data_IF_193933853621
#
_entry.id   IF_193933853621
#
_cell.length_a   1.000
_cell.length_b   1.000
_cell.length_c   1.000
_cell.angle_alpha   90.00
_cell.angle_beta   90.00
_cell.angle_gamma   90.00
#
_symmetry.space_group_name_H-M   'P 1'
#
loop_
_entity.id
_entity.type
_entity.pdbx_description
1 polymer ?
#
# COMPACT_ATOMS: atom_id res chain seq x y z
N UNK A 1 -25.76 15.90 -11.69
CA UNK A 1 -24.83 16.89 -12.27
C UNK A 1 -23.69 15.23 -11.82
N UNK A 2 -22.71 15.55 -12.81
CA UNK A 2 -21.19 14.31 -12.60
C UNK A 2 -20.34 15.38 -11.58
N UNK A 3 -20.23 14.69 -10.57
CA UNK A 3 -18.64 15.73 -10.27
C UNK A 3 -17.48 15.66 -11.11
N UNK A 4 -17.22 16.68 -10.81
CA UNK A 4 -15.56 17.02 -11.32
C UNK A 4 -14.58 16.88 -10.94
N UNK A 5 -13.84 15.82 -11.06
CA UNK A 5 -12.32 15.29 -9.95
C UNK A 5 -11.18 15.77 -10.81
N UNK A 6 -10.22 16.41 -10.68
CA UNK A 6 -9.23 17.07 -11.16
C UNK A 6 -8.49 15.62 -11.06
N UNK A 7 -8.58 14.74 -11.97
CA UNK A 7 -8.07 13.39 -11.89
C UNK A 7 -7.11 13.29 -13.17
N UNK A 8 -5.74 12.83 -13.04
CA UNK A 8 -4.70 12.23 -13.28
C UNK A 8 -5.00 10.76 -13.36
N UNK A 9 -4.29 10.36 -14.52
CA UNK A 9 -4.01 8.83 -14.42
C UNK A 9 -2.45 7.83 -14.95
N UNK A 10 -1.76 8.53 -14.39
CA UNK A 10 -0.01 8.16 -14.66
C UNK A 10 -0.17 6.33 -14.54
N UNK A 11 -0.16 5.82 -13.74
CA UNK A 11 -0.25 4.27 -13.60
C UNK A 11 -0.84 4.05 -14.95
N UNK A 12 -2.10 4.08 -15.58
CA UNK A 12 -3.28 3.90 -16.48
C UNK A 12 -2.46 4.10 -18.00
N UNK A 13 -1.54 4.91 -17.77
CA UNK A 13 -0.83 5.30 -19.09
C UNK A 13 0.22 3.93 -19.47
N UNK A 14 0.93 3.05 -18.23
CA UNK A 14 1.22 1.39 -18.23
C UNK A 14 0.84 0.75 -19.23
N UNK A 15 1.23 -0.11 -19.90
CA UNK A 15 0.67 -1.57 -20.83
C UNK A 15 -0.35 -1.64 -20.19
N UNK A 16 -1.30 -2.15 -20.70
CA UNK A 16 -2.78 -3.17 -20.65
C UNK A 16 -2.48 -4.03 -19.64
N UNK A 17 -1.29 -4.84 -19.94
CA UNK A 17 -0.42 -5.83 -18.78
C UNK A 17 -0.57 -5.70 -17.11
N UNK A 18 -0.57 -4.53 -16.65
CA UNK A 18 -0.54 -3.89 -15.62
C UNK A 18 -1.65 -3.74 -14.90
N UNK A 19 -2.94 -3.53 -15.61
CA UNK A 19 -4.46 -3.42 -14.64
C UNK A 19 -5.10 -3.79 -15.50
N UNK A 20 -6.53 -3.89 -15.10
CA UNK A 20 -7.61 -4.39 -15.69
C UNK A 20 -8.69 -2.73 -15.88
N UNK A 21 -8.78 -2.27 -17.00
CA UNK A 21 -10.10 -1.32 -16.82
C UNK A 21 -11.39 -2.14 -15.86
N UNK A 22 -11.71 -1.32 -14.79
CA UNK A 22 -12.65 -1.87 -13.92
C UNK A 22 -13.62 -1.10 -12.98
N UNK A 23 -14.75 -1.12 -13.62
CA UNK A 23 -16.12 0.28 -12.85
C UNK A 23 -16.26 -0.28 -11.34
N UNK A 24 -16.68 0.74 -10.69
CA UNK A 24 -16.93 -0.15 -9.25
C UNK A 24 -18.44 -0.91 -9.53
N UNK A 25 -18.77 -1.65 -9.29
CA UNK A 25 -20.15 -1.82 -8.74
C UNK A 25 -21.03 -1.06 -7.55
N UNK A 26 -22.12 -0.79 -8.03
CA UNK A 26 -23.56 0.22 -7.18
C UNK A 26 -23.20 -0.61 -5.71
N UNK A 27 -24.02 0.36 -4.87
CA UNK A 27 -24.27 -0.47 -3.42
C UNK A 27 -25.81 -0.13 -3.43
N UNK A 28 -26.45 -0.65 -3.03
CA UNK A 28 -28.22 -0.59 -2.57
C UNK A 28 -28.35 1.00 -1.68
N UNK A 29 -27.78 1.42 -0.41
CA UNK A 29 -28.31 2.45 -0.13
C UNK A 29 -26.69 3.15 0.80
N UNK A 30 -26.05 3.97 0.18
CA UNK A 30 -24.74 4.37 0.53
C UNK A 30 -24.50 5.54 1.35
N UNK A 31 -24.36 5.54 2.86
CA UNK A 31 -24.21 6.58 3.84
C UNK A 31 -23.04 6.75 4.08
N UNK A 32 -22.56 8.10 3.97
CA UNK A 32 -21.22 8.45 4.74
C UNK A 32 -21.53 8.55 5.99
N UNK A 33 -20.38 7.98 6.65
CA UNK A 33 -20.29 7.08 8.10
C UNK A 33 -19.21 8.39 8.86
N UNK A 34 -18.10 8.80 8.11
CA UNK A 34 -17.13 9.43 8.27
C UNK A 34 -15.86 10.44 7.28
N UNK A 35 -15.76 11.15 7.40
CA UNK A 35 -15.18 12.27 5.89
C UNK A 35 -14.26 12.77 6.73
N UNK A 36 -12.89 12.93 6.14
CA UNK A 36 -11.28 13.26 6.56
C UNK A 36 -11.23 14.78 5.94
N UNK A 37 -12.32 15.57 6.33
CA UNK A 37 -12.00 17.10 5.93
C UNK A 37 -10.33 17.85 5.71
N UNK A 38 -9.73 17.43 6.55
CA UNK A 38 -8.36 18.03 6.69
C UNK A 38 -7.54 17.17 5.82
N UNK A 39 -7.76 15.76 5.30
CA UNK A 39 -7.32 15.33 4.00
C UNK A 39 -7.75 15.95 2.73
N UNK A 40 -9.17 16.16 2.89
CA UNK A 40 -9.62 16.81 1.54
C UNK A 40 -9.06 17.94 1.11
N UNK A 41 -9.14 18.91 2.02
CA UNK A 41 -8.30 19.93 2.33
C UNK A 41 -6.73 19.76 1.61
N UNK A 42 -5.93 18.64 2.35
CA UNK A 42 -4.38 18.42 1.72
C UNK A 42 -4.85 18.23 0.25
N UNK A 43 -5.71 17.56 -0.32
CA UNK A 43 -5.77 17.13 -1.59
C UNK A 43 -6.27 18.30 -2.56
N UNK A 44 -6.85 19.64 -2.17
CA UNK A 44 -7.26 20.40 -2.56
C UNK A 44 -8.63 20.24 -3.42
N UNK A 45 -9.34 19.22 -2.47
CA UNK A 45 -10.86 18.55 -2.86
C UNK A 45 -11.87 19.65 -2.17
N UNK A 46 -12.95 19.56 -2.97
CA UNK A 46 -14.26 20.40 -1.93
C UNK A 46 -14.96 19.35 -1.25
N UNK A 47 -14.66 19.92 0.14
CA UNK A 47 -15.28 18.86 1.08
C UNK A 47 -16.41 19.09 0.92
N UNK A 48 -16.98 20.15 0.64
CA UNK A 48 -18.71 20.65 0.42
C UNK A 48 -19.22 19.57 -0.49
N UNK A 49 -18.31 19.31 -1.28
CA UNK A 49 -18.89 18.80 -3.09
C UNK A 49 -18.86 17.39 -2.78
N UNK A 50 -17.88 16.63 -1.87
CA UNK A 50 -17.54 14.89 -1.73
C UNK A 50 -18.38 14.58 -0.46
N UNK A 51 -19.18 15.84 -0.22
CA UNK A 51 -20.23 15.14 1.35
C UNK A 51 -21.69 15.28 1.14
N UNK A 52 -21.87 15.83 -0.19
CA UNK A 52 -22.89 16.02 -0.68
C UNK A 52 -24.04 15.18 -1.34
N UNK A 53 -24.78 14.46 -1.51
CA UNK A 53 -25.40 13.67 -1.62
C UNK A 53 -24.76 12.40 -2.79
N UNK A 54 -24.53 13.59 -3.63
CA UNK A 54 -23.95 13.11 -5.70
C UNK A 54 -22.30 13.04 -4.97
N UNK A 55 -21.68 13.51 -3.93
CA UNK A 55 -20.23 13.27 -3.45
C UNK A 55 -20.02 11.84 -2.82
N UNK A 56 -21.34 11.25 -1.99
CA UNK A 56 -21.52 10.16 -1.20
C UNK A 56 -21.51 9.09 -2.32
N UNK A 57 -22.39 9.57 -3.47
CA UNK A 57 -22.22 8.53 -4.65
C UNK A 57 -21.14 8.17 -5.02
N UNK A 58 -20.37 8.85 -5.29
CA UNK A 58 -18.95 8.59 -5.70
C UNK A 58 -18.04 7.49 -4.67
N UNK A 59 -18.15 8.26 -3.77
CA UNK A 59 -17.23 7.76 -2.45
C UNK A 59 -17.57 6.38 -1.98
N UNK A 60 -19.21 5.43 -2.39
CA UNK A 60 -19.19 4.38 -2.66
C UNK A 60 -19.27 3.44 -3.71
N UNK A 61 -18.40 4.24 -5.14
CA UNK A 61 -18.44 3.56 -6.38
C UNK A 61 -20.19 3.47 -7.03
N UNK A 62 -21.19 4.21 -6.58
CA UNK A 62 -22.49 4.25 -7.22
C UNK A 62 -21.96 5.16 -8.40
N UNK A 63 -21.30 6.35 -8.66
CA UNK A 63 -21.10 7.07 -9.69
C UNK A 63 -19.48 6.89 -10.20
N UNK A 64 -19.59 6.83 -11.08
CA UNK A 64 -17.78 7.42 -11.69
C UNK A 64 -17.59 8.83 -12.31
N UNK A 65 -17.18 9.68 -11.07
CA UNK A 65 -17.12 10.89 -11.54
C UNK A 65 -16.36 11.19 -12.77
N UNK A 66 -16.55 12.29 -13.75
CA UNK A 66 -15.82 12.42 -15.36
C UNK A 66 -14.35 12.64 -15.21
N UNK A 67 -14.18 11.90 -16.52
CA UNK A 67 -12.47 11.49 -16.26
C UNK A 67 -11.75 11.41 -15.52
N UNK A 68 -12.94 10.26 -14.53
CA UNK A 68 -12.20 9.34 -14.00
C UNK A 68 -11.75 7.80 -15.02
N UNK A 69 -10.50 7.40 -15.01
CA UNK A 69 -10.44 6.00 -15.66
C UNK A 69 -10.43 4.73 -14.45
N UNK A 70 -11.40 4.18 -13.80
CA UNK A 70 -11.20 3.01 -12.85
C UNK A 70 -10.31 1.72 -13.20
N UNK A 71 -9.83 1.38 -12.69
CA UNK A 71 -8.76 0.65 -13.05
C UNK A 71 -8.64 -0.76 -11.88
N UNK A 72 -8.31 -1.66 -12.12
CA UNK A 72 -7.79 -2.68 -10.97
C UNK A 72 -6.29 -3.24 -11.33
N UNK A 73 -5.31 -3.07 -10.30
CA UNK A 73 -4.26 -3.18 -10.50
C UNK A 73 -3.24 -4.63 -10.46
N UNK A 74 -2.58 -5.47 -11.41
CA UNK A 74 -2.48 -6.16 -11.59
C UNK A 74 -1.07 -6.74 -10.66
N UNK A 75 -1.03 -8.09 -9.73
CA UNK A 75 0.61 -8.07 -8.57
C UNK A 75 -0.07 -9.93 -8.29
N UNK A 76 0.81 -10.24 -8.12
CA UNK A 76 1.28 -11.34 -7.39
C UNK A 76 1.88 -11.54 -5.82
N UNK A 77 2.51 -12.33 -5.36
CA UNK A 77 3.03 -12.18 -4.05
C UNK A 77 3.63 -13.15 -3.27
N UNK A 78 4.49 -13.17 -2.49
CA UNK A 78 4.41 -14.30 -1.09
C UNK A 78 3.53 -14.44 -0.51
N UNK A 79 2.84 -14.83 -0.12
CA UNK A 79 2.22 -15.34 1.01
C UNK A 79 2.45 -16.12 2.16
N UNK A 80 2.37 -15.70 3.66
CA UNK A 80 3.01 -16.07 4.44
C UNK A 80 4.84 -17.21 3.93
N UNK A 81 5.31 -16.80 3.01
CA UNK A 81 6.74 -17.52 2.37
C UNK A 81 6.22 -18.28 1.41
N UNK A 82 4.96 -18.80 0.76
CA UNK A 82 4.53 -19.05 -0.11
C UNK A 82 3.94 -18.64 -1.38
N UNK A 83 4.71 -18.54 -2.50
CA UNK A 83 4.90 -17.87 -3.78
C UNK A 83 2.77 -18.15 -4.30
N UNK A 84 2.53 -16.78 -4.16
CA UNK A 84 0.93 -16.62 -5.37
C UNK A 84 0.99 -16.11 -6.63
N UNK A 85 0.54 -16.68 -7.44
CA UNK A 85 0.99 -16.10 -8.77
C UNK A 85 -0.21 -15.26 -9.27
N UNK A 86 -1.44 -15.12 -8.89
CA UNK A 86 -1.77 -14.22 -9.35
C UNK A 86 -2.55 -13.93 -7.40
N UNK A 87 -2.96 -12.20 -7.49
CA UNK A 87 -3.36 -11.67 -6.34
C UNK A 87 -4.37 -10.41 -7.10
N UNK A 88 -3.76 -9.45 -7.59
CA UNK A 88 -4.03 -8.08 -7.82
C UNK A 88 -5.34 -7.69 -6.67
N UNK A 89 -5.86 -6.61 -7.69
CA UNK A 89 -6.75 -5.79 -6.53
C UNK A 89 -7.98 -6.75 -7.05
N UNK A 90 -8.34 -7.36 -5.81
CA UNK A 90 -9.26 -8.13 -6.04
C UNK A 90 -10.63 -7.71 -5.62
N UNK A 91 -10.46 -6.16 -4.65
CA UNK A 91 -11.59 -5.75 -4.46
C UNK A 91 -11.91 -3.92 -3.91
N UNK A 92 -10.83 -3.58 -4.66
CA UNK A 92 -10.19 -2.37 -5.29
C UNK A 92 -10.03 -2.25 -5.98
N UNK A 93 -10.47 -0.55 -6.66
CA UNK A 93 -10.22 -0.26 -7.66
C UNK A 93 -9.76 1.61 -7.48
N UNK A 94 -8.95 1.35 -8.70
CA UNK A 94 -7.90 2.96 -8.44
C UNK A 94 -8.87 3.77 -9.53
N UNK A 95 -9.56 5.15 -8.77
CA UNK A 95 -10.49 5.64 -9.76
C UNK A 95 -9.75 6.99 -10.31
N UNK A 96 -8.01 7.11 -10.06
CA UNK A 96 -7.40 8.09 -10.51
C UNK A 96 -6.54 8.67 -9.87
N UNK A 97 -5.75 9.63 -10.27
CA UNK A 97 -4.88 10.53 -9.11
C UNK A 97 -4.68 11.62 -9.21
N UNK A 98 -4.82 12.54 -7.96
CA UNK A 98 -4.71 13.94 -7.78
C UNK A 98 -3.63 14.42 -7.18
N UNK A 99 -3.33 15.62 -8.07
CA UNK A 99 -2.49 16.37 -7.75
C UNK A 99 -2.69 17.29 -6.36
N UNK A 100 -2.27 16.69 -4.90
CA UNK A 100 -2.34 17.44 -3.65
C UNK A 100 -1.90 19.31 -3.34
N UNK A 101 -2.09 20.06 -2.56
CA UNK A 101 -1.56 21.21 -2.93
C UNK A 101 -0.42 21.51 -2.66
N UNK A 102 0.77 20.35 -2.23
CA UNK A 102 2.13 20.39 -2.34
C UNK A 102 2.68 19.72 -3.55
N UNK A 103 1.77 19.57 -4.57
CA UNK A 103 2.46 19.52 -5.99
C UNK A 103 2.73 17.40 -5.94
N UNK A 104 2.67 16.90 -4.48
CA UNK A 104 2.72 15.37 -4.87
C UNK A 104 1.38 14.98 -5.47
N UNK A 105 1.75 13.62 -6.66
CA UNK A 105 0.34 12.90 -7.27
C UNK A 105 0.03 12.01 -5.79
N UNK A 106 -1.17 11.76 -6.02
CA UNK A 106 -1.88 10.77 -4.72
C UNK A 106 -3.02 9.92 -5.42
N UNK A 107 -2.93 8.45 -5.20
CA UNK A 107 -3.91 7.74 -5.51
C UNK A 107 -4.94 8.08 -4.83
N UNK A 108 -6.09 7.88 -5.76
CA UNK A 108 -7.56 7.63 -5.03
C UNK A 108 -8.04 6.34 -5.27
N UNK A 109 -8.28 4.92 -4.49
CA UNK A 109 -8.86 4.09 -4.66
C UNK A 109 -9.53 4.00 -3.19
N UNK A 110 -10.69 3.00 -4.18
CA UNK A 110 -12.15 2.75 -3.74
C UNK A 110 -11.95 1.05 -2.99
N UNK A 111 -11.95 0.55 -2.16
CA UNK A 111 -11.99 -0.30 -1.21
C UNK A 111 -13.07 -0.87 -0.92
N UNK A 112 -14.17 -2.45 -1.27
CA UNK A 112 -14.89 -2.83 -1.14
C UNK A 112 -15.98 -2.48 -2.43
N UNK A 113 -15.52 -2.11 -3.50
CA UNK A 113 -16.30 -1.32 -4.75
C UNK A 113 -16.55 -2.38 -5.67
N UNK A 114 -16.68 -3.29 -5.43
CA UNK A 114 -17.26 -4.59 -5.96
C UNK A 114 -15.86 -5.47 -6.37
N UNK A 115 -16.35 -6.81 -7.38
CA UNK A 115 -15.47 -7.56 -8.15
C UNK A 115 -14.96 -6.72 -8.95
N UNK A 116 -13.24 -8.05 -9.09
CA UNK A 116 -12.82 -7.23 -10.62
C UNK A 116 -12.16 -8.54 -10.95
N UNK A 117 -11.72 -8.84 -12.27
CA UNK A 117 -10.92 -10.06 -12.72
C UNK A 117 -10.22 -10.73 -11.68
N UNK A 118 -9.34 -9.72 -10.87
CA UNK A 118 -8.45 -9.88 -9.82
C UNK A 118 -9.25 -10.88 -8.44
N UNK A 119 -10.32 -10.66 -8.30
CA UNK A 119 -11.35 -11.34 -6.76
C UNK A 119 -10.98 -12.67 -6.49
N UNK A 120 -10.39 -13.22 -7.62
CA UNK A 120 -10.17 -14.82 -7.22
C UNK A 120 -11.98 -15.39 -6.84
N UNK A 121 -11.87 -15.75 -5.91
CA UNK A 121 -13.36 -16.72 -5.11
C UNK A 121 -14.16 -15.57 -4.02
N UNK A 122 -13.34 -14.36 -3.94
CA UNK A 122 -14.06 -13.28 -3.32
C UNK A 122 -15.50 -13.09 -3.69
N UNK A 123 -16.03 -11.70 -2.91
CA UNK A 123 -17.10 -10.77 -3.58
C UNK A 123 -17.11 -9.61 -3.71
N UNK A 124 -15.32 -9.51 -3.71
CA UNK A 124 -15.15 -7.75 -4.17
C UNK A 124 -15.53 -6.89 -3.14
N UNK A 125 -16.31 -7.57 -2.24
CA UNK A 125 -16.81 -6.46 -1.07
C UNK A 125 -16.06 -6.48 0.44
N UNK A 126 -16.28 -5.52 1.20
CA UNK A 126 -15.96 -5.48 2.31
C UNK A 126 -16.72 -5.25 3.31
N UNK A 127 -16.26 -6.11 4.48
CA UNK A 127 -17.44 -5.69 6.15
C UNK A 127 -16.79 -4.20 6.59
N UNK A 128 -18.14 -3.79 7.39
CA UNK A 128 -17.97 -2.85 8.06
C UNK A 128 -16.88 -2.49 8.78
N UNK A 129 -16.87 -3.41 10.00
CA UNK A 129 -15.32 -3.60 10.40
C UNK A 129 -14.30 -3.28 10.09
N UNK A 130 -13.70 -3.81 9.16
CA UNK A 130 -12.64 -3.76 8.38
C UNK A 130 -12.24 -2.68 7.61
N UNK A 131 -13.37 -1.74 7.10
CA UNK A 131 -13.52 -0.92 6.84
C UNK A 131 -13.18 0.47 7.96
N UNK A 132 -13.84 0.33 9.00
CA UNK A 132 -13.47 1.26 9.96
C UNK A 132 -12.04 0.80 10.65
N UNK A 133 -11.89 -0.33 10.77
CA UNK A 133 -10.60 -0.63 11.31
C UNK A 133 -9.24 0.14 10.67
N UNK A 134 -9.13 0.03 9.10
CA UNK A 134 -8.40 0.86 8.36
C UNK A 134 -8.59 1.86 8.42
N UNK A 135 -9.58 2.39 8.27
CA UNK A 135 -9.74 3.90 8.47
C UNK A 135 -9.43 4.78 9.92
N UNK A 136 -9.19 3.91 11.07
CA UNK A 136 -8.62 4.56 11.97
C UNK A 136 -7.17 4.35 12.55
N UNK A 137 -6.29 2.93 12.16
CA UNK A 137 -5.36 3.29 11.82
C UNK A 137 -4.43 3.47 10.59
N UNK A 138 -5.44 4.08 9.36
CA UNK A 138 -4.63 4.76 8.24
C UNK A 138 -3.97 6.10 9.56
N UNK A 139 -5.31 6.71 9.97
CA UNK A 139 -5.40 8.05 10.25
C UNK A 139 -4.21 8.45 11.41
N UNK A 140 -4.09 7.85 12.46
CA UNK A 140 -3.81 6.92 13.92
C UNK A 140 -2.00 7.04 13.39
N UNK A 141 -1.88 5.95 11.97
CA UNK A 141 -0.22 6.08 11.81
C UNK A 141 0.19 7.59 11.34
N UNK A 142 -0.49 8.37 10.87
CA UNK A 142 -0.46 9.98 10.13
C UNK A 142 -0.39 10.85 11.37
N UNK A 143 -0.97 10.38 12.36
CA UNK A 143 -0.83 11.47 13.40
C UNK A 143 0.40 10.97 14.60
N UNK A 144 0.58 9.74 14.03
CA UNK A 144 1.88 9.42 14.80
C UNK A 144 3.40 9.87 14.30
N UNK A 145 3.07 10.45 12.82
CA UNK A 145 3.98 11.04 12.01
C UNK A 145 4.70 9.69 11.25
N UNK A 146 4.50 8.61 11.36
CA UNK A 146 4.44 7.07 10.58
C UNK A 146 3.71 7.39 9.25
N UNK A 147 4.69 7.12 8.02
CA UNK A 147 4.62 6.89 6.87
C UNK A 147 3.15 5.84 6.78
N UNK A 148 1.77 6.19 6.05
CA UNK A 148 0.94 5.81 5.67
C UNK A 148 0.38 6.03 4.44
N UNK A 149 -0.78 4.73 4.23
CA UNK A 149 -1.33 5.09 3.52
C UNK A 149 -2.80 5.74 4.18
N UNK A 150 -3.62 6.71 3.07
CA UNK A 150 -4.74 7.76 4.41
C UNK A 150 -6.13 7.53 3.73
N UNK A 151 -7.00 7.99 4.89
CA UNK A 151 -8.27 7.43 4.87
C UNK A 151 -8.92 8.66 4.88
N UNK A 152 -9.75 9.07 3.12
CA UNK A 152 -10.56 10.32 3.07
C UNK A 152 -12.26 9.72 3.53
N UNK A 153 -12.63 8.82 2.86
CA UNK A 153 -13.87 8.32 3.20
C UNK A 153 -14.18 6.86 3.79
N UNK A 154 -15.24 6.87 4.91
CA UNK A 154 -15.57 5.57 4.68
C UNK A 154 -16.95 5.68 4.70
N UNK A 155 -18.37 4.92 4.36
CA UNK A 155 -19.22 4.72 3.56
C UNK A 155 -19.61 3.14 3.75
N UNK A 156 -20.80 3.66 4.54
CA UNK A 156 -22.02 1.80 4.93
C UNK A 156 -22.73 1.64 3.37
N UNK A 157 -22.89 0.83 2.82
CA UNK A 157 -23.35 0.60 2.10
C UNK A 157 -24.98 -0.08 1.94
N UNK A 158 -25.72 -0.33 2.67
CA UNK A 158 -26.65 -0.42 2.99
C UNK A 158 -26.79 -2.10 3.09
N UNK A 159 -26.06 -2.31 2.18
CA UNK A 159 -25.87 -4.61 2.01
C UNK A 159 -25.81 -4.78 2.95
N UNK A 160 -25.41 -6.56 3.37
CA UNK A 160 -24.87 -7.23 4.15
C UNK A 160 -24.20 -8.35 3.46
N UNK A 161 -22.66 -8.32 3.82
CA UNK A 161 -21.60 -9.02 3.03
C UNK A 161 -21.85 -10.23 4.08
N UNK A 162 -21.19 -11.40 3.56
CA UNK A 162 -20.98 -13.26 4.02
C UNK A 162 -20.04 -13.03 4.30
N UNK A 163 -19.27 -13.40 5.72
CA UNK A 163 -18.40 -13.54 6.21
C UNK A 163 -18.23 -14.72 7.09
N UNK A 164 -17.16 -15.41 8.14
CA UNK A 164 -17.21 -16.99 8.67
C UNK A 164 -17.94 -16.60 9.83
N UNK A 165 -18.27 -15.70 10.32
CA UNK A 165 -19.39 -15.61 11.66
C UNK A 165 -21.06 -14.88 11.37
N UNK A 166 -21.16 -15.21 9.44
CA UNK A 166 -22.45 -15.17 9.50
C UNK A 166 -22.52 -13.33 8.44
N UNK A 167 -23.30 -12.72 8.06
CA UNK A 167 -23.78 -11.87 7.06
C UNK A 167 -23.74 -10.58 8.47
N UNK A 168 -22.41 -9.68 7.77
CA UNK A 168 -21.82 -8.54 8.58
C UNK A 168 -22.20 -7.57 7.38
N UNK A 169 -22.80 -5.56 7.80
CA UNK A 169 -23.05 -4.59 7.88
C UNK A 169 -21.54 -4.45 6.12
N UNK A 170 -22.00 -4.28 4.86
CA UNK A 170 -20.50 -3.77 3.96
C UNK A 170 -20.41 -2.40 4.19
N UNK A 171 -19.02 -2.59 3.85
CA UNK A 171 -18.47 -0.65 3.41
C UNK A 171 -17.59 -0.93 2.66
N UNK A 172 -17.19 0.54 2.11
CA UNK A 172 -16.46 1.12 1.26
C UNK A 172 -15.62 2.22 1.62
N UNK A 173 -14.24 2.01 1.32
CA UNK A 173 -13.16 2.89 1.77
C UNK A 173 -12.46 3.33 1.10
N UNK A 174 -12.58 5.16 0.83
CA UNK A 174 -11.35 5.62 0.20
C UNK A 174 -10.59 6.26 0.34
N UNK A 175 -9.39 5.06 -0.09
CA UNK A 175 -8.05 5.19 0.43
C UNK A 175 -7.00 6.15 -0.41
N UNK A 176 -6.07 6.64 0.01
CA UNK A 176 -5.57 7.86 -0.52
C UNK A 176 -3.65 7.17 -0.11
N UNK A 177 -3.07 7.10 -1.16
CA UNK A 177 -1.55 6.47 -0.90
C UNK A 177 -0.93 7.78 -1.99
N UNK A 178 0.56 7.94 -1.60
CA UNK A 178 1.65 7.97 -2.70
C UNK A 178 1.61 7.41 -3.99
N UNK A 179 1.41 6.27 -3.50
CA UNK A 179 1.08 4.96 -4.51
C UNK A 179 0.63 2.77 -4.33
N UNK A 180 0.19 2.08 -4.88
CA UNK A 180 -0.45 1.57 -4.56
C UNK A 180 0.57 0.67 -5.23
N UNK A 181 1.76 0.87 -5.86
CA UNK A 181 2.97 -0.41 -6.13
C UNK A 181 3.56 -0.91 -5.24
N UNK A 182 3.65 -2.33 -5.32
CA UNK A 182 4.27 -3.23 -4.62
C UNK A 182 5.19 -3.52 -4.49
N UNK A 183 6.05 -4.21 -3.90
CA UNK A 183 6.73 -5.81 -4.25
C UNK A 183 6.15 -6.84 -4.90
N UNK A 184 5.15 -7.16 -4.44
CA UNK A 184 4.38 -7.97 -5.24
C UNK A 184 3.77 -7.69 -6.78
N UNK A 185 3.91 -6.50 -7.11
CA UNK A 185 3.75 -5.82 -8.28
C UNK A 185 4.82 -6.14 -9.63
N UNK A 186 6.19 -5.75 -8.81
CA UNK A 186 7.58 -6.27 -9.23
C UNK A 186 7.57 -8.21 -9.65
N UNK A 187 7.38 -8.44 -8.54
CA UNK A 187 7.23 -9.82 -8.16
C UNK A 187 6.77 -11.01 -9.35
N UNK A 188 5.24 -10.26 -9.87
CA UNK A 188 4.69 -10.32 -10.75
C UNK A 188 4.99 -10.71 -12.13
N UNK A 189 5.77 -9.98 -12.08
CA UNK A 189 6.44 -9.77 -13.66
C UNK A 189 7.81 -10.21 -13.69
N UNK A 190 8.34 -10.21 -12.74
CA UNK A 190 9.88 -10.88 -12.74
C UNK A 190 9.58 -12.53 -12.64
N UNK A 191 8.80 -12.72 -11.93
CA UNK A 191 8.21 -14.53 -12.05
C UNK A 191 7.71 -15.40 -13.20
N UNK A 192 6.95 -14.18 -14.31
CA UNK A 192 6.97 -14.54 -15.43
C UNK A 192 8.10 -14.53 -16.51
N UNK A 193 8.90 -13.88 -15.92
CA UNK A 193 10.08 -13.94 -17.16
C UNK A 193 9.52 -12.83 -17.86
N UNK A 194 9.33 -11.80 -17.60
CA UNK A 194 8.88 -10.76 -18.18
C UNK A 194 9.64 -9.18 -17.96
N UNK A 195 10.62 -9.40 -18.14
CA UNK A 195 11.95 -8.36 -17.82
C UNK A 195 11.79 -7.29 -18.48
N UNK A 196 10.90 -6.78 -19.46
CA UNK A 196 10.42 -5.26 -20.27
C UNK A 196 9.46 -4.78 -19.17
N UNK A 197 8.55 -5.65 -18.75
CA UNK A 197 7.75 -4.90 -17.84
C UNK A 197 8.14 -4.48 -16.61
N UNK A 198 9.26 -5.51 -15.90
CA UNK A 198 9.98 -5.04 -14.97
C UNK A 198 10.85 -3.77 -15.01
N UNK A 199 11.45 -3.28 -16.20
CA UNK A 199 11.80 -2.09 -16.45
C UNK A 199 11.13 -1.24 -16.55
N UNK A 200 9.81 -0.83 -17.54
CA UNK A 200 8.91 -0.27 -17.19
C UNK A 200 8.30 0.10 -15.92
N UNK A 201 8.36 -0.63 -15.39
CA UNK A 201 7.85 -0.36 -14.34
C UNK A 201 8.98 0.39 -13.13
N UNK A 202 10.02 -0.41 -13.17
CA UNK A 202 11.32 0.46 -12.13
C UNK A 202 10.92 2.07 -12.80
N UNK A 203 11.15 2.39 -14.49
CA UNK A 203 10.93 3.81 -15.24
C UNK A 203 9.88 4.57 -14.18
N UNK A 204 8.63 3.28 -14.38
CA UNK A 204 7.68 4.28 -13.87
C UNK A 204 7.80 5.02 -12.33
N UNK A 205 8.23 3.70 -11.50
CA UNK A 205 8.26 3.58 -9.84
C UNK A 205 9.25 5.24 -9.48
N UNK A 206 11.08 5.17 -10.50
CA UNK A 206 11.90 5.68 -10.49
C UNK A 206 11.48 7.44 -10.82
N UNK A 207 10.12 7.25 -12.25
CA UNK A 207 10.20 8.60 -12.90
C UNK A 207 9.53 9.66 -11.37
N UNK A 208 8.10 8.73 -10.97
CA UNK A 208 7.30 9.40 -10.09
C UNK A 208 7.71 9.09 -8.63
N UNK A 209 8.50 8.74 -8.26
CA UNK A 209 8.75 8.40 -6.93
C UNK A 209 10.01 8.93 -6.29
N UNK A 210 11.20 8.61 -7.28
CA UNK A 210 12.74 8.86 -7.13
C UNK A 210 12.66 9.53 -7.87
N UNK A 211 12.72 10.56 -8.73
CA UNK A 211 13.09 11.06 -9.95
C UNK A 211 14.58 11.55 -9.74
N UNK A 212 15.06 11.90 -8.80
CA UNK A 212 16.60 12.17 -8.41
C UNK A 212 17.57 11.11 -9.01
N UNK A 213 17.02 9.67 -9.02
CA UNK A 213 17.41 8.58 -9.93
C UNK A 213 17.96 8.57 -11.32
N UNK A 214 16.52 8.84 -11.60
CA UNK A 214 16.80 9.17 -13.01
C UNK A 214 18.50 9.40 -13.84
N UNK A 215 18.89 10.21 -13.09
CA UNK A 215 20.27 10.89 -13.55
C UNK A 215 21.74 10.14 -13.32
N UNK A 216 21.22 8.60 -12.51
CA UNK A 216 22.32 7.68 -12.39
C UNK A 216 22.65 6.43 -12.92
N UNK A 217 24.16 6.45 -13.24
CA UNK A 217 24.46 5.08 -13.94
C UNK A 217 23.74 4.15 -14.20
N UNK A 218 23.38 3.86 -13.21
CA UNK A 218 22.19 2.24 -12.89
C UNK A 218 21.00 2.90 -12.14
N UNK A 219 19.91 3.62 -12.53
CA UNK A 219 18.93 4.06 -11.66
C UNK A 219 18.13 2.90 -10.93
N UNK A 220 18.36 1.44 -11.42
CA UNK A 220 17.93 0.49 -10.71
C UNK A 220 18.64 0.29 -9.56
N UNK A 221 19.94 0.51 -9.33
CA UNK A 221 20.75 0.31 -8.27
C UNK A 221 20.32 1.21 -6.71
N UNK A 222 20.11 2.73 -7.35
CA UNK A 222 19.41 3.61 -6.60
C UNK A 222 18.27 3.27 -6.18
N UNK A 223 17.57 2.37 -6.89
CA UNK A 223 15.73 2.17 -6.34
C UNK A 223 15.72 1.07 -5.19
N UNK A 224 16.58 0.56 -5.57
CA UNK A 224 16.97 -0.86 -4.46
C UNK A 224 17.31 -0.29 -3.34
N UNK A 225 18.23 0.74 -3.20
CA UNK A 225 18.69 1.02 -1.83
C UNK A 225 17.47 2.14 -1.34
N UNK A 226 17.14 2.73 -1.74
CA UNK A 226 15.89 3.69 -1.21
C UNK A 226 14.88 2.89 -1.13
N UNK A 227 14.34 1.88 -1.97
CA UNK A 227 13.57 1.50 -1.10
C UNK A 227 13.74 0.40 -0.13
N UNK A 228 14.92 -0.03 0.47
CA UNK A 228 15.74 -0.94 2.10
C UNK A 228 15.72 0.15 2.59
N UNK A 229 15.91 1.48 2.42
CA UNK A 229 16.30 2.49 3.74
C UNK A 229 14.62 3.11 3.76
N UNK A 230 13.80 3.40 3.31
CA UNK A 230 12.25 3.41 3.52
C UNK A 230 11.91 2.55 3.83
N UNK A 231 12.18 1.17 4.22
CA UNK A 231 11.36 0.12 4.63
C UNK A 231 11.88 -0.30 5.90
N UNK A 232 13.22 0.37 6.22
CA UNK A 232 14.07 0.36 7.43
C UNK A 232 13.31 1.18 8.79
N UNK A 233 13.53 2.60 8.18
CA UNK A 233 12.46 3.98 8.78
C UNK A 233 11.14 3.09 9.13
N UNK A 234 10.47 2.63 8.29
CA UNK A 234 9.02 2.35 8.58
C UNK A 234 9.23 1.11 9.48
N UNK A 235 9.58 0.10 9.15
CA UNK A 235 9.95 -0.58 10.57
C UNK A 235 10.53 -0.56 11.64
N UNK A 236 11.39 0.31 11.76
CA UNK A 236 11.89 0.94 12.82
C UNK A 236 10.64 2.36 13.47
N UNK A 237 9.90 2.67 12.98
CA UNK A 237 8.77 3.04 13.53
C UNK A 237 7.82 2.75 13.56
N UNK A 238 7.42 1.74 13.12
CA UNK A 238 6.10 0.81 13.49
C UNK A 238 6.51 0.53 14.74
N UNK A 239 7.79 -0.67 15.14
CA UNK A 239 7.83 -0.84 16.40
C UNK A 239 8.18 -0.30 17.09
N UNK A 240 8.75 1.38 17.08
CA UNK A 240 8.58 2.64 18.06
C UNK A 240 7.56 2.29 19.05
N UNK A 241 6.16 2.56 18.14
CA UNK A 241 5.02 2.61 18.82
C UNK A 241 4.32 1.23 18.96
N UNK A 242 5.08 0.21 19.16
CA UNK A 242 4.65 -1.07 19.57
C UNK A 242 3.30 -1.71 18.70
N UNK A 243 3.69 -1.35 17.07
CA UNK A 243 2.65 -1.72 16.18
C UNK A 243 3.01 -3.36 15.14
N UNK A 244 2.03 -3.90 15.12
CA UNK A 244 1.93 -5.00 15.04
C UNK A 244 1.20 -5.18 13.36
N UNK A 245 1.76 -4.97 11.99
CA UNK A 245 1.59 -5.28 10.94
C UNK A 245 0.14 -6.51 10.76
N UNK A 246 1.08 -7.50 11.23
CA UNK A 246 0.12 -8.93 11.03
C UNK A 246 -0.18 -9.51 10.06
N UNK A 247 0.37 -9.28 8.84
CA UNK A 247 0.15 -9.59 7.70
C UNK A 247 1.31 -9.03 6.67
N UNK A 248 3.04 -9.06 6.72
CA UNK A 248 3.57 -9.06 5.77
C UNK A 248 4.01 -9.47 4.88
N UNK A 249 3.45 -9.65 4.00
CA UNK A 249 3.43 -10.38 2.74
C UNK A 249 3.88 -9.59 1.66
N UNK A 250 4.53 -10.08 0.52
CA UNK A 250 5.78 -8.98 -0.23
C UNK A 250 4.17 -8.20 -0.79
N UNK A 251 2.67 -8.38 -1.23
CA UNK A 251 2.01 -7.94 -1.89
C UNK A 251 1.13 -6.98 -1.17
N UNK A 252 1.77 -6.81 0.17
CA UNK A 252 1.28 -5.63 0.80
C UNK A 252 2.98 -4.88 1.49
N UNK A 253 3.94 -4.56 0.98
CA UNK A 253 5.14 -4.17 1.16
C UNK A 253 5.48 -3.17 -0.04
N UNK A 254 4.98 -2.06 0.76
CA UNK A 254 4.89 -0.60 -0.47
C UNK A 254 6.58 -0.65 -1.09
N UNK A 255 6.54 -0.08 -1.99
CA UNK A 255 8.00 0.52 -2.96
C UNK A 255 8.46 1.98 -2.70
N UNK A 256 7.22 2.80 -2.43
CA UNK A 256 7.58 4.09 -1.33
C UNK A 256 7.86 4.63 -0.11
N UNK A 257 7.71 3.29 0.93
CA UNK A 257 7.70 2.86 2.56
C UNK A 257 7.00 3.84 3.30
N UNK A 258 5.44 3.35 2.64
CA UNK A 258 3.94 3.48 3.37
C UNK A 258 3.03 2.25 4.00
N UNK A 259 3.17 2.42 5.36
CA UNK A 259 1.90 1.40 5.89
C UNK A 259 0.97 1.19 5.10
N UNK A 260 0.83 0.00 4.35
CA UNK A 260 -0.50 -0.54 3.82
C UNK A 260 -1.22 -1.97 4.25
N UNK A 261 -2.45 -1.28 3.58
CA UNK A 261 -3.25 -2.76 4.02
C UNK A 261 -3.21 -3.31 5.47
N UNK A 262 -3.80 -2.13 5.91
CA UNK A 262 -4.34 -2.31 7.45
C UNK A 262 -5.87 -3.68 7.77
N UNK A 263 -5.09 -5.09 7.67
CA UNK A 263 -5.93 -6.02 7.96
C UNK A 263 -5.51 -6.63 9.66
N UNK A 264 -5.38 -7.52 9.97
CA UNK A 264 -5.17 -7.75 11.50
C UNK A 264 -3.72 -7.61 12.26
N UNK A 265 -4.13 -5.89 12.09
CA UNK A 265 -2.98 -4.87 12.79
C UNK A 265 -3.71 -5.18 14.53
N UNK A 266 -2.49 -4.42 15.29
CA UNK A 266 -2.82 -3.76 16.31
C UNK A 266 -1.44 -3.30 17.28
N UNK A 267 -1.67 -2.64 18.34
CA UNK A 267 -0.65 -2.10 19.13
C UNK A 267 -0.62 -2.97 20.20
N UNK A 268 0.84 -2.92 20.59
CA UNK A 268 0.80 -3.64 22.19
C UNK A 268 0.63 -2.70 23.25
N UNK A 269 -0.08 -3.95 23.96
CA UNK A 269 -0.89 -3.17 24.90
C UNK A 269 0.33 -3.61 25.84
N UNK A 270 0.29 -4.91 26.62
CA UNK A 270 2.18 -5.39 27.45
C UNK A 270 2.77 -5.33 26.50
N UNK A 271 4.37 -4.95 26.40
CA UNK A 271 5.36 -5.62 25.73
C UNK A 271 5.99 -7.13 25.89
N UNK A 272 5.30 -7.78 24.44
CA UNK A 272 5.62 -8.94 24.00
C UNK A 272 6.39 -9.30 22.64
N UNK A 273 7.86 -9.65 22.98
CA UNK A 273 8.29 -9.85 21.73
C UNK A 273 7.61 -10.87 20.93
N UNK A 274 6.66 -11.68 20.88
CA UNK A 274 6.35 -12.72 20.19
C UNK A 274 5.01 -12.44 20.35
N UNK A 275 4.33 -11.47 20.18
CA UNK A 275 2.76 -11.12 20.17
C UNK A 275 2.22 -11.33 18.86
N UNK A 276 1.64 -11.57 18.14
CA UNK A 276 0.76 -11.73 16.88
C UNK A 276 -0.38 -11.89 17.00
N UNK A 277 -1.05 -10.92 16.28
CA UNK A 277 -2.35 -10.76 16.20
C UNK A 277 -3.08 -11.13 14.80
N UNK A 278 -2.61 -11.65 14.08
CA UNK A 278 -3.07 -12.37 12.27
C UNK A 278 -3.47 -14.12 13.33
N UNK A 279 -4.64 -14.13 13.32
CA UNK A 279 -5.52 -15.30 13.46
C UNK A 279 -5.21 -16.84 12.76
N UNK A 280 -4.35 -16.00 11.40
CA UNK A 280 -3.82 -17.55 10.70
C UNK A 280 -2.58 -17.41 10.84
N UNK A 281 -1.48 -16.59 11.55
CA UNK A 281 -0.60 -16.64 12.00
C UNK A 281 0.38 -17.48 13.35
N UNK A 282 -0.57 -19.00 12.67
CA UNK A 282 0.16 -20.06 14.39
C UNK A 282 1.25 -20.00 14.47
N UNK A 283 2.41 -19.73 13.54
CA UNK A 283 4.08 -19.66 13.90
C UNK A 283 4.60 -18.76 13.92
N UNK A 284 3.68 -17.76 14.48
CA UNK A 284 4.63 -16.40 14.39
C UNK A 284 5.32 -15.58 13.88
N UNK A 285 5.13 -15.83 12.27
CA UNK A 285 5.74 -15.18 11.07
C UNK A 285 5.92 -13.80 11.59
N UNK A 286 4.91 -13.39 11.75
CA UNK A 286 4.57 -11.18 11.43
C UNK A 286 4.67 -11.03 12.92
N UNK A 287 5.04 -12.01 14.22
CA UNK A 287 4.74 -11.59 15.57
C UNK A 287 5.59 -10.09 15.45
N UNK A 288 5.89 -9.24 16.54
CA UNK A 288 6.28 -8.31 16.59
C UNK A 288 7.93 -8.15 16.37
N UNK A 289 8.13 -8.56 17.08
CA UNK A 289 10.26 -9.17 17.22
C UNK A 289 10.46 -9.39 15.91
N UNK A 290 9.63 -9.86 14.79
CA UNK A 290 9.91 -10.74 13.70
C UNK A 290 9.77 -9.93 12.44
N UNK A 291 9.13 -8.44 12.54
CA UNK A 291 8.96 -7.90 11.72
C UNK A 291 10.32 -7.09 10.81
N UNK A 292 11.09 -6.76 11.52
CA UNK A 292 12.54 -6.43 10.55
C UNK A 292 13.21 -7.42 9.97
N UNK A 293 13.26 -8.89 10.44
CA UNK A 293 13.59 -10.04 9.77
C UNK A 293 12.68 -10.43 8.52
N UNK A 294 11.35 -10.37 8.78
CA UNK A 294 10.58 -10.14 7.71
C UNK A 294 10.77 -9.30 6.32
N UNK A 295 10.83 -8.32 6.80
CA UNK A 295 11.22 -6.53 6.08
C UNK A 295 12.09 -7.14 5.42
N UNK A 296 13.44 -7.72 5.84
CA UNK A 296 14.63 -7.88 5.28
C UNK A 296 14.44 -9.05 4.21
N UNK A 297 13.61 -10.08 4.65
CA UNK A 297 13.28 -11.16 3.60
C UNK A 297 12.09 -10.73 2.23
N UNK A 298 11.47 -9.65 2.89
CA UNK A 298 10.53 -8.94 1.40
C UNK A 298 11.46 -8.20 0.45
N UNK A 299 12.47 -7.41 1.04
CA UNK A 299 13.70 -7.07 0.38
C UNK A 299 14.15 -7.67 -0.79
N UNK A 300 14.86 -8.87 0.19
CA UNK A 300 15.36 -10.35 -0.86
C UNK A 300 14.50 -10.39 -2.17
N UNK A 301 13.55 -10.40 -1.32
CA UNK A 301 12.49 -10.76 -2.73
C UNK A 301 12.58 -9.73 -3.56
N UNK A 302 12.21 -8.49 -3.28
CA UNK A 302 12.43 -7.18 -4.02
C UNK A 302 13.70 -7.23 -5.14
N UNK A 303 14.57 -7.66 -4.60
CA UNK A 303 16.50 -7.18 -4.74
C UNK A 303 16.16 -8.46 -6.47
N UNK A 304 15.93 -9.54 -6.36
CA UNK A 304 15.59 -10.49 -6.80
C UNK A 304 14.69 -10.36 -8.55
N UNK A 305 13.82 -9.64 -8.04
CA UNK A 305 13.09 -8.76 -9.69
C UNK A 305 14.31 -7.96 -10.24
N UNK A 306 14.71 -7.17 -9.75
CA UNK A 306 15.72 -6.45 -10.10
C UNK A 306 16.97 -6.93 -10.94
N UNK A 307 17.70 -8.04 -10.65
CA UNK A 307 18.82 -8.27 -10.99
C UNK A 307 19.06 -8.44 -12.40
N UNK A 308 17.97 -8.15 -13.61
CA UNK A 308 18.58 -7.96 -14.99
C UNK A 308 19.11 -6.38 -15.05
N UNK A 309 18.32 -5.34 -13.90
CA UNK A 309 18.48 -4.14 -14.51
C UNK A 309 19.79 -3.59 -13.58
N UNK A 310 20.36 -4.29 -12.65
CA UNK A 310 21.69 -3.93 -11.90
C UNK A 310 22.93 -3.98 -12.68
N UNK A 311 23.29 -5.48 -13.05
CA UNK A 311 24.04 -5.66 -14.13
C UNK A 311 24.10 -6.32 -15.09
N UNK A 312 24.62 -6.38 -16.09
CA UNK A 312 24.63 -7.19 -17.77
C UNK A 312 24.90 -8.11 -17.47
N UNK A 313 25.75 -8.86 -16.41
CA UNK A 313 26.57 -10.54 -16.09
C UNK A 313 25.67 -10.82 -14.53
N UNK A 314 24.88 -11.84 -14.34
CA UNK A 314 24.21 -12.65 -13.97
C UNK A 314 25.00 -12.58 -12.02
N UNK A 315 26.05 -13.14 -12.12
CA UNK A 315 27.01 -12.95 -10.80
C UNK A 315 27.35 -11.33 -10.46
N UNK A 316 27.56 -10.71 -11.30
CA UNK A 316 27.91 -9.44 -10.56
C UNK A 316 26.56 -8.74 -10.23
N UNK A 317 25.80 -8.77 -11.22
CA UNK A 317 23.91 -8.29 -10.91
C UNK A 317 23.68 -8.91 -8.99
N UNK A 318 23.77 -10.36 -8.99
CA UNK A 318 23.71 -10.56 -7.59
C UNK A 318 24.45 -10.14 -5.95
N UNK A 319 26.08 -9.77 -6.59
CA UNK A 319 26.38 -9.76 -6.01
C UNK A 319 26.94 -8.03 -5.71
N UNK A 320 25.81 -7.28 -6.71
CA UNK A 320 25.58 -5.70 -6.58
C UNK A 320 24.25 -5.85 -5.73
N UNK A 321 23.11 -6.59 -5.31
CA UNK A 321 21.58 -6.71 -5.15
C UNK A 321 22.01 -7.23 -3.52
N UNK A 322 23.00 -8.19 -3.16
CA UNK A 322 23.45 -8.68 -2.21
C UNK A 322 24.20 -7.15 -1.06
N UNK A 323 25.05 -6.89 -1.85
CA UNK A 323 25.86 -5.13 -1.20
C UNK A 323 25.09 -4.65 -0.31
N UNK A 324 23.40 -4.12 -1.43
CA UNK A 324 22.79 -3.34 -0.89
C UNK A 324 21.95 -4.06 -0.45
N UNK A 325 21.33 -5.06 -0.09
CA UNK A 325 20.56 -5.45 0.74
C UNK A 325 21.23 -5.96 1.90
N UNK A 326 22.55 -6.50 2.49
CA UNK A 326 23.30 -6.61 3.26
C UNK A 326 23.18 -4.77 4.68
N UNK A 327 23.09 -3.73 3.66
CA UNK A 327 23.24 -2.08 4.75
C UNK A 327 21.42 -2.34 5.32
N UNK A 328 20.57 -3.10 5.43
CA UNK A 328 19.02 -3.19 5.71
C UNK A 328 18.93 -3.44 7.09
N UNK A 329 20.43 -4.19 7.77
CA UNK A 329 20.23 -4.43 9.05
C UNK A 329 21.15 -3.32 9.82
N UNK A 330 22.44 -2.67 9.52
CA UNK A 330 22.74 -1.46 10.05
C UNK A 330 21.33 -0.27 9.89
N UNK A 331 21.11 -0.13 8.57
CA UNK A 331 20.09 0.97 8.58
C UNK A 331 18.81 0.80 9.42
N UNK A 332 18.43 -0.10 9.60
CA UNK A 332 17.44 -0.40 10.64
C UNK A 332 17.70 -0.08 11.95
N UNK A 333 18.96 -0.67 12.40
CA UNK A 333 18.91 -0.56 14.18
C UNK A 333 19.58 0.68 14.32
N UNK A 334 19.89 1.24 13.10
CA UNK A 334 20.44 2.93 13.12
C UNK A 334 18.94 3.52 13.62
N UNK A 335 18.37 3.40 12.77
CA UNK A 335 16.94 4.03 12.50
C UNK A 335 16.22 3.86 14.12
N UNK A 336 16.20 2.57 14.03
CA UNK A 336 15.38 1.88 15.75
C UNK A 336 16.03 2.61 17.15
N UNK A 337 17.24 2.93 16.96
CA UNK A 337 18.16 3.51 17.99
C UNK A 337 17.33 4.90 18.25
N UNK A 338 17.37 5.77 17.00
CA UNK A 338 17.28 7.28 16.66
C UNK A 338 15.80 7.17 17.78
N UNK A 339 14.93 6.46 17.42
CA UNK A 339 13.62 6.49 17.64
C UNK A 339 13.65 6.25 19.24
N UNK A 340 14.30 5.11 19.58
CA UNK A 340 14.08 4.70 21.24
C UNK A 340 15.05 5.85 22.06
N UNK A 341 15.81 6.18 21.67
CA UNK A 341 17.24 7.74 22.37
C UNK A 341 15.76 8.75 22.60
N UNK A 342 15.28 9.47 21.40
CA UNK A 342 13.90 10.00 21.28
C UNK A 342 13.43 9.81 22.51
N UNK A 343 12.61 8.51 22.77
CA UNK A 343 11.61 8.27 23.69
C UNK A 343 11.64 8.43 24.75
N UNK A 344 12.71 8.53 25.18
CA UNK A 344 13.38 8.61 27.18
C UNK A 344 14.57 9.62 26.81
N UNK A 345 14.69 10.75 25.76
CA UNK A 345 15.01 12.07 25.92
C UNK A 345 16.73 12.25 25.88
N UNK A 346 17.11 11.06 24.92
CA UNK A 346 18.61 11.22 24.53
C UNK A 346 18.77 11.45 23.61
N UNK A 347 18.15 12.92 22.68
CA UNK A 347 17.95 12.90 21.36
C UNK A 347 19.52 13.64 21.49
N UNK A 348 20.12 14.22 22.00
CA UNK A 348 21.17 15.30 21.65
C UNK A 348 22.54 14.68 22.30
N UNK A 349 22.84 13.13 22.24
CA UNK A 349 24.39 13.06 22.24
C UNK A 349 24.43 12.29 20.98
N UNK A 350 24.99 12.49 20.22
CA UNK A 350 25.55 12.11 19.25
C UNK A 350 25.58 12.62 17.61
#
# INVERSE_FOLDING_TARGET
MSLDLPLEHSYAELPDRFYSRTPPTPVAEPRLLEFNGPLAEELGLDSELLTSPAGVQVLAGNAVPDGAHPIAMAYGGHQFGGWVPQLGDGRAILLGEVVDRAGVRRDLQLKGAGRTPWSRRGDGRSSLGPVVREYLGSEAMAALGIPTTRALAAVSTGERVLRQNGPEPGGVMTRVATSHVRVGTFEYFARQGDHAAVERLADYVIGRHYPHLAQDEVPARGLLDAVIGRTAELVAAWLSVGFIHGVMNTDNTSVVGETLDFGPFGFLDPFRPEEVYSFIDRSGRYAFGQQPGIAHWNLARFAETLLTLLAPEPDEALEVATTILDTFPGRFQTAWHRRLARKIGLAGAG
#
